data_IF_177740472405
#
_entry.id   IF_177740472405
#
_cell.length_a   1.000
_cell.length_b   1.000
_cell.length_c   1.000
_cell.angle_alpha   90.00
_cell.angle_beta   90.00
_cell.angle_gamma   90.00
#
_symmetry.space_group_name_H-M   'P 1'
#
loop_
_entity.id
_entity.type
_entity.pdbx_description
1 polymer ?
#
# COMPACT_ATOMS: atom_id res chain seq x y z
N UNK A 1 -16.64 -24.11 0.00
CA UNK A 1 -15.59 -22.87 -0.21
C UNK A 1 -14.20 -23.99 0.52
N UNK A 2 -13.42 -24.83 -0.41
CA UNK A 2 -12.07 -25.82 0.44
C UNK A 2 -11.07 -25.03 0.37
N UNK A 3 -10.53 -24.23 1.43
CA UNK A 3 -9.51 -23.64 1.08
C UNK A 3 -8.40 -24.61 2.27
N UNK A 4 -7.91 -24.83 0.71
CA UNK A 4 -6.55 -25.83 0.93
C UNK A 4 -5.48 -25.20 1.94
N UNK A 5 -4.78 -25.93 2.71
CA UNK A 5 -3.80 -24.87 3.11
C UNK A 5 -2.35 -24.59 1.67
N UNK A 6 -2.07 -23.16 2.11
CA UNK A 6 -0.85 -22.96 1.84
C UNK A 6 0.41 -23.46 2.03
N UNK A 7 1.15 -23.69 1.09
CA UNK A 7 2.71 -24.04 1.42
C UNK A 7 2.96 -23.24 2.19
N UNK A 8 4.15 -23.50 3.23
CA UNK A 8 4.40 -22.86 4.57
C UNK A 8 6.15 -21.99 3.94
N UNK A 9 6.35 -22.77 2.83
CA UNK A 9 7.81 -22.07 2.32
C UNK A 9 7.56 -21.51 0.86
N UNK A 10 7.81 -20.15 0.94
CA UNK A 10 7.81 -19.39 -0.55
C UNK A 10 8.50 -19.94 -2.06
N UNK A 11 10.00 -20.69 -1.12
CA UNK A 11 10.62 -21.14 -1.97
C UNK A 11 10.84 -22.41 -2.54
N UNK A 12 10.09 -23.59 -2.53
CA UNK A 12 10.07 -24.97 -2.41
C UNK A 12 9.34 -25.24 -3.83
N UNK A 13 9.17 -26.18 -4.54
CA UNK A 13 8.68 -27.05 -5.78
C UNK A 13 7.27 -26.46 -5.46
N UNK A 14 6.79 -26.99 -4.41
CA UNK A 14 4.99 -26.46 -3.92
C UNK A 14 4.83 -25.13 -4.31
N UNK A 15 5.68 -24.57 -3.76
CA UNK A 15 5.54 -22.59 -3.81
C UNK A 15 5.68 -22.52 -5.24
N UNK A 16 6.52 -22.54 -6.26
CA UNK A 16 6.64 -22.43 -7.24
C UNK A 16 5.13 -23.03 -8.69
N UNK A 17 4.76 -24.35 -7.83
CA UNK A 17 3.83 -25.14 -9.34
C UNK A 17 2.72 -24.39 -8.99
N UNK A 18 2.13 -24.17 -7.16
CA UNK A 18 1.01 -23.81 -6.77
C UNK A 18 0.80 -22.44 -7.07
N UNK A 19 1.75 -21.79 -7.10
CA UNK A 19 1.82 -20.13 -7.59
C UNK A 19 1.64 -19.07 -5.74
N UNK A 20 2.43 -18.32 -5.61
CA UNK A 20 1.67 -18.01 -4.35
C UNK A 20 0.38 -16.94 -4.24
N UNK A 21 -0.63 -17.51 -3.11
CA UNK A 21 -2.24 -16.84 -3.52
C UNK A 21 -2.21 -15.62 -3.80
N UNK A 22 -1.11 -14.24 -3.52
CA UNK A 22 -0.97 -13.00 -3.85
C UNK A 22 -1.02 -13.29 -5.73
N UNK A 23 0.14 -13.54 -6.39
CA UNK A 23 0.33 -14.02 -7.70
C UNK A 23 -1.21 -14.56 -8.50
N UNK A 24 -1.86 -15.38 -7.55
CA UNK A 24 -3.52 -15.68 -8.69
C UNK A 24 -4.36 -14.50 -7.95
N UNK A 25 -4.26 -13.72 -7.16
CA UNK A 25 -5.18 -12.98 -7.10
C UNK A 25 -4.95 -11.62 -8.11
N UNK A 26 -3.46 -11.23 -8.51
CA UNK A 26 -2.97 -10.79 -9.06
C UNK A 26 -3.43 -11.05 -10.79
N UNK A 27 -3.20 -12.01 -10.67
CA UNK A 27 -3.66 -12.58 -12.72
C UNK A 27 -5.24 -12.54 -12.82
N UNK A 28 -5.85 -12.91 -11.86
CA UNK A 28 -7.37 -12.88 -11.70
C UNK A 28 -7.64 -11.58 -12.03
N UNK A 29 -7.44 -10.53 -11.11
CA UNK A 29 -7.39 -8.67 -11.62
C UNK A 29 -6.78 -8.31 -12.64
N UNK A 30 -5.49 -9.50 -13.67
CA UNK A 30 -5.30 -8.95 -14.87
C UNK A 30 -4.04 -7.47 -14.68
N UNK A 31 -3.64 -8.03 -12.91
CA UNK A 31 -2.14 -7.10 -12.28
C UNK A 31 -1.05 -7.99 -12.72
N UNK A 32 -0.31 -6.78 -13.25
CA UNK A 32 1.36 -7.50 -13.08
C UNK A 32 1.87 -7.31 -12.13
N UNK A 33 2.52 -8.66 -11.26
CA UNK A 33 3.35 -8.62 -10.20
C UNK A 33 4.53 -8.75 -10.48
N UNK A 34 5.23 -7.49 -10.10
CA UNK A 34 6.90 -7.05 -10.52
C UNK A 34 6.95 -7.13 -9.10
N UNK A 35 8.44 -8.19 -8.70
CA UNK A 35 9.11 -8.01 -7.41
C UNK A 35 10.79 -7.39 -7.59
N UNK A 36 10.90 -6.37 -6.12
CA UNK A 36 12.00 -5.70 -6.40
C UNK A 36 13.08 -6.76 -6.37
N UNK A 37 14.34 -6.55 -7.16
CA UNK A 37 15.63 -7.39 -6.82
C UNK A 37 16.24 -7.41 -5.37
N UNK A 38 16.33 -8.40 -5.11
CA UNK A 38 17.15 -8.40 -3.38
C UNK A 38 18.67 -7.47 -3.63
N UNK A 39 18.33 -7.13 -2.43
CA UNK A 39 19.43 -6.23 -1.92
C UNK A 39 19.31 -4.96 -2.59
N UNK A 40 18.44 -4.31 -3.11
CA UNK A 40 18.57 -3.23 -4.19
C UNK A 40 16.93 -2.27 -3.38
N UNK A 41 17.21 -1.62 -2.38
CA UNK A 41 16.37 -0.92 -1.65
C UNK A 41 15.89 0.19 -2.14
N UNK A 42 17.09 0.98 -3.18
CA UNK A 42 16.81 2.45 -3.82
C UNK A 42 15.45 2.20 -4.49
N UNK A 43 14.81 0.60 -4.78
CA UNK A 43 13.84 0.77 -6.27
C UNK A 43 12.50 0.71 -5.17
N UNK A 44 12.50 0.23 -3.68
CA UNK A 44 11.63 0.52 -2.68
C UNK A 44 11.46 2.07 -2.21
N UNK A 45 12.44 3.00 -2.48
CA UNK A 45 12.56 4.38 -1.56
C UNK A 45 11.63 5.10 -1.35
N UNK A 46 10.69 4.76 -2.76
CA UNK A 46 9.57 6.21 -2.36
C UNK A 46 8.51 5.16 -1.29
N UNK A 47 8.62 4.09 -1.28
CA UNK A 47 7.02 3.78 0.03
C UNK A 47 7.68 3.86 1.46
N UNK A 48 9.37 3.43 1.33
CA UNK A 48 10.09 3.28 2.54
C UNK A 48 10.16 4.72 2.75
N UNK A 49 10.03 5.66 1.90
CA UNK A 49 10.12 7.22 2.22
C UNK A 49 8.52 7.90 2.92
N UNK A 50 7.87 7.11 2.69
CA UNK A 50 6.34 7.44 2.73
C UNK A 50 6.34 6.84 3.98
N UNK A 51 6.65 5.37 4.55
CA UNK A 51 6.38 5.15 5.61
C UNK A 51 7.43 5.20 6.70
N UNK A 52 8.39 6.24 6.77
CA UNK A 52 9.05 7.35 7.64
C UNK A 52 8.26 7.98 7.96
N UNK A 53 7.71 8.74 6.87
CA UNK A 53 6.37 9.71 7.34
C UNK A 53 5.39 9.91 7.38
N UNK A 54 4.98 8.64 7.46
CA UNK A 54 3.47 7.97 8.63
C UNK A 54 3.40 8.00 9.79
N UNK A 55 5.27 7.15 9.88
CA UNK A 55 6.03 6.74 11.28
C UNK A 55 6.18 8.37 12.20
N UNK A 56 6.71 9.07 11.60
CA UNK A 56 7.01 9.82 12.39
C UNK A 56 5.77 11.36 12.72
N UNK A 57 5.07 11.07 11.76
CA UNK A 57 3.58 11.42 12.23
C UNK A 57 2.75 11.43 13.23
N UNK A 58 2.95 9.79 13.29
CA UNK A 58 1.53 9.24 14.41
C UNK A 58 2.47 8.28 15.37
N UNK A 59 2.95 7.20 15.05
CA UNK A 59 3.78 6.48 16.38
C UNK A 59 4.74 6.95 17.18
N UNK A 60 5.55 7.90 16.08
CA UNK A 60 6.72 8.43 17.32
C UNK A 60 6.07 9.97 18.17
N UNK A 61 5.07 10.07 17.67
CA UNK A 61 4.14 11.24 18.39
C UNK A 61 3.38 10.87 19.47
N UNK A 62 2.78 9.80 19.48
CA UNK A 62 1.44 10.18 20.14
C UNK A 62 1.34 8.27 20.20
N UNK A 63 0.99 8.05 22.02
CA UNK A 63 0.97 6.89 22.62
C UNK A 63 -0.95 6.49 22.35
N UNK A 64 -0.86 5.16 22.03
CA UNK A 64 -2.07 5.05 21.88
C UNK A 64 -2.33 3.61 22.71
N UNK A 65 -3.87 3.89 23.17
CA UNK A 65 -3.70 2.29 24.43
C UNK A 65 -4.28 1.77 23.62
N UNK A 66 -5.20 1.49 21.97
CA UNK A 66 -5.71 0.62 21.54
C UNK A 66 -5.53 0.63 20.09
N UNK A 67 -5.58 -0.58 19.26
CA UNK A 67 -5.22 -0.41 18.26
C UNK A 67 -6.62 0.51 17.38
N UNK A 68 -8.07 0.52 17.71
CA UNK A 68 -8.87 1.29 17.54
C UNK A 68 -8.38 2.72 17.36
N UNK A 69 -7.60 3.24 17.93
CA UNK A 69 -7.54 4.46 18.04
C UNK A 69 -6.23 4.84 17.21
N UNK A 70 -5.48 3.87 16.74
CA UNK A 70 -4.29 4.07 15.72
C UNK A 70 -5.28 3.79 14.26
N UNK A 71 -6.07 2.96 14.07
CA UNK A 71 -6.74 2.92 12.59
C UNK A 71 -7.21 4.03 12.76
N UNK A 72 -8.14 4.49 13.53
CA UNK A 72 -8.94 6.28 12.87
C UNK A 72 -7.56 6.73 13.14
N UNK A 73 -6.62 7.53 13.61
CA UNK A 73 -5.88 8.11 13.63
C UNK A 73 -4.87 8.20 12.05
N UNK A 74 -4.84 7.01 11.40
CA UNK A 74 -3.79 6.32 10.39
C UNK A 74 -4.67 7.12 9.23
N UNK A 75 -6.38 6.84 9.34
CA UNK A 75 -6.84 6.92 8.09
C UNK A 75 -7.02 8.32 7.96
N UNK A 76 -7.48 9.41 8.88
CA UNK A 76 -7.29 10.65 8.86
C UNK A 76 -5.82 11.50 8.62
N UNK A 77 -4.60 10.81 8.86
CA UNK A 77 -3.61 10.70 8.48
C UNK A 77 -3.82 11.06 6.93
N UNK A 78 -4.10 9.42 6.23
CA UNK A 78 -4.17 9.58 4.85
C UNK A 78 -4.78 10.34 3.86
N UNK A 79 -5.81 10.57 4.86
CA UNK A 79 -6.97 11.30 3.84
C UNK A 79 -6.17 12.78 4.03
N UNK A 80 -6.02 13.40 4.97
CA UNK A 80 -5.42 14.44 5.24
C UNK A 80 -3.81 14.89 4.14
N UNK A 81 -3.18 13.56 4.34
CA UNK A 81 -1.79 13.75 3.10
C UNK A 81 -2.57 13.56 1.61
N UNK A 82 -3.30 12.59 1.11
CA UNK A 82 -3.67 12.60 0.03
C UNK A 82 -4.47 13.77 -0.79
N UNK A 83 -5.54 14.48 0.31
CA UNK A 83 -6.16 15.39 0.09
C UNK A 83 -5.79 16.93 0.03
N UNK A 84 -4.86 16.73 1.38
CA UNK A 84 -4.74 18.45 2.18
C UNK A 84 -3.27 18.47 1.27
N UNK A 85 -2.76 17.94 0.86
CA UNK A 85 -1.23 18.07 0.46
C UNK A 85 -0.95 18.49 -0.83
N UNK A 86 -1.19 19.65 -1.70
CA UNK A 86 -0.54 20.02 -3.09
C UNK A 86 0.59 19.48 -3.01
N UNK A 87 0.98 18.12 -4.04
CA UNK A 87 1.75 17.21 -4.14
C UNK A 87 2.57 18.48 -5.78
N UNK A 88 3.61 18.86 -5.76
CA UNK A 88 4.13 19.36 -6.95
C UNK A 88 4.29 18.76 -7.91
N UNK A 89 3.07 18.95 -9.23
CA UNK A 89 3.49 18.99 -10.28
C UNK A 89 4.82 18.33 -11.05
N UNK A 90 4.50 17.69 -11.85
CA UNK A 90 5.72 17.87 -12.74
C UNK A 90 5.44 19.41 -13.76
N UNK A 91 6.66 19.81 -13.41
CA UNK A 91 6.46 21.24 -14.42
C UNK A 91 5.82 20.45 -15.80
N UNK A 92 4.70 20.75 -15.99
CA UNK A 92 3.99 20.42 -17.70
C UNK A 92 2.61 20.29 -17.57
N UNK A 93 2.18 19.77 -16.50
CA UNK A 93 0.53 19.73 -16.70
C UNK A 93 -0.60 19.72 -15.81
N UNK A 94 -1.32 21.04 -15.47
CA UNK A 94 -2.41 21.24 -13.94
C UNK A 94 -3.33 20.01 -14.20
N UNK A 95 -3.17 19.23 -13.39
CA UNK A 95 -3.94 17.70 -13.28
C UNK A 95 -4.69 18.20 -11.60
N UNK A 96 -5.53 19.48 -11.60
CA UNK A 96 -6.26 19.45 -10.24
C UNK A 96 -6.85 17.86 -10.16
N UNK A 97 -6.42 17.46 -9.19
CA UNK A 97 -7.09 15.72 -8.83
C UNK A 97 -8.30 15.68 -9.17
N UNK A 98 -9.25 14.87 -9.87
CA UNK A 98 -11.29 14.92 -10.08
C UNK A 98 -11.58 14.75 -8.16
N UNK A 99 -12.41 15.87 -8.55
CA UNK A 99 -13.44 15.88 -7.44
C UNK A 99 -13.95 14.52 -6.98
N UNK A 100 -14.23 13.77 -6.23
CA UNK A 100 -14.95 12.73 -5.85
C UNK A 100 -16.19 13.05 -6.75
N UNK A 101 -16.87 11.53 -7.86
CA UNK A 101 -17.89 12.13 -8.15
C UNK A 101 -18.88 12.52 -6.77
N UNK A 102 -20.06 13.41 -7.51
CA UNK A 102 -21.47 13.72 -7.47
C UNK A 102 -22.23 12.35 -6.48
N UNK A 103 -22.52 12.18 -5.64
CA UNK A 103 -23.13 11.85 -5.31
C UNK A 103 -25.08 12.21 -5.49
N UNK A 104 -25.47 11.84 -6.85
CA UNK A 104 -26.31 11.96 -7.35
C UNK A 104 -27.71 10.85 -6.38
N UNK A 105 -28.81 11.82 -5.70
CA UNK A 105 -29.67 11.29 -5.09
C UNK A 105 -31.06 12.52 -6.28
#
# INVERSE_FOLDING_TARGET
MNEEPLPKNRTGPTAVLRGHPFDRACRRHDIEHRLTKPNHPWTNGQVERMNRTIKDATVKRYHYDDHNQLRRHLADFIDAYNFGRRLKTFIGRDQTPPRAGKLSL
#
